data_IF_608236695977
#
_entry.id   IF_608236695977
#
_cell.length_a   1.000
_cell.length_b   1.000
_cell.length_c   1.000
_cell.angle_alpha   90.00
_cell.angle_beta   90.00
_cell.angle_gamma   90.00
#
_symmetry.space_group_name_H-M   'P 1'
#
loop_
_entity.id
_entity.type
_entity.pdbx_description
1 polymer ?
2 polymer ?
3 non-polymer ?
4 non-polymer ?
5 water ?
#
# COMPACT_ATOMS: atom_id res chain seq x y z
N UNK A 32 23.27 17.02 -6.88
CA UNK A 32 22.09 16.84 -6.04
C UNK A 32 20.96 16.15 -6.84
N UNK A 33 20.71 14.83 -6.62
CA UNK A 33 19.62 14.17 -7.39
C UNK A 33 18.24 14.61 -6.91
N UNK A 34 17.24 14.55 -7.81
CA UNK A 34 15.86 14.95 -7.50
C UNK A 34 15.23 14.04 -6.44
N UNK A 35 14.21 14.54 -5.75
CA UNK A 35 13.52 13.80 -4.71
C UNK A 35 12.85 12.55 -5.28
N UNK A 36 12.14 12.69 -6.42
CA UNK A 36 11.46 11.57 -7.11
C UNK A 36 12.48 10.48 -7.53
N UNK A 37 13.73 10.88 -7.90
CA UNK A 37 14.77 9.92 -8.25
C UNK A 37 15.24 9.13 -7.02
N UNK A 38 15.17 9.72 -5.81
CA UNK A 38 15.54 9.05 -4.56
C UNK A 38 14.45 8.03 -4.17
N UNK A 39 13.18 8.33 -4.54
CA UNK A 39 12.05 7.43 -4.32
C UNK A 39 12.10 6.29 -5.33
N UNK A 40 12.55 6.59 -6.56
CA UNK A 40 12.66 5.58 -7.60
C UNK A 40 13.68 4.49 -7.26
N UNK A 41 14.90 4.87 -6.86
CA UNK A 41 15.99 3.93 -6.58
C UNK A 41 15.67 2.96 -5.44
N UNK A 42 14.74 3.32 -4.52
CA UNK A 42 14.41 2.47 -3.37
C UNK A 42 13.18 1.56 -3.63
N UNK A 43 12.73 1.47 -4.90
CA UNK A 43 11.64 0.58 -5.29
C UNK A 43 11.99 -0.87 -4.90
N UNK A 44 11.13 -1.56 -4.11
CA UNK A 44 11.46 -2.93 -3.69
C UNK A 44 11.61 -3.91 -4.84
N UNK A 45 12.45 -4.94 -4.64
CA UNK A 45 12.62 -6.01 -5.61
C UNK A 45 11.31 -6.82 -5.70
N UNK A 46 11.07 -7.43 -6.86
CA UNK A 46 9.91 -8.28 -7.13
C UNK A 46 10.12 -9.60 -6.38
N UNK A 47 9.18 -9.96 -5.49
CA UNK A 47 9.29 -11.20 -4.73
C UNK A 47 8.44 -12.28 -5.38
N UNK A 48 8.90 -13.54 -5.26
CA UNK A 48 8.19 -14.71 -5.78
C UNK A 48 7.35 -15.33 -4.67
N UNK A 49 6.19 -15.89 -5.03
CA UNK A 49 5.28 -16.52 -4.07
C UNK A 49 5.77 -17.91 -3.60
N UNK A 50 6.47 -18.63 -4.48
CA UNK A 50 6.93 -19.99 -4.23
C UNK A 50 5.76 -20.95 -4.42
N UNK A 51 4.84 -20.57 -5.32
CA UNK A 51 3.61 -21.30 -5.61
C UNK A 51 3.80 -22.46 -6.59
N UNK A 52 3.58 -23.70 -6.09
CA UNK A 52 3.69 -24.94 -6.85
C UNK A 52 2.52 -25.06 -7.83
N UNK A 53 2.78 -24.73 -9.10
CA UNK A 53 1.80 -24.75 -10.18
C UNK A 53 1.36 -26.19 -10.59
N UNK A 54 2.10 -27.24 -10.16
CA UNK A 54 1.80 -28.64 -10.49
C UNK A 54 0.65 -29.23 -9.65
N UNK A 55 0.37 -28.60 -8.50
CA UNK A 55 -0.70 -28.94 -7.55
C UNK A 55 -1.92 -28.07 -7.95
N UNK A 56 -3.17 -28.59 -7.96
CA UNK A 56 -4.31 -27.73 -8.38
C UNK A 56 -4.61 -26.55 -7.46
N UNK A 57 -5.27 -25.53 -8.02
CA UNK A 57 -5.63 -24.28 -7.34
C UNK A 57 -6.83 -24.43 -6.42
N UNK A 58 -6.95 -23.51 -5.47
CA UNK A 58 -8.07 -23.34 -4.55
C UNK A 58 -7.90 -21.96 -3.92
N UNK A 59 -9.02 -21.32 -3.55
CA UNK A 59 -8.99 -20.02 -2.92
C UNK A 59 -8.20 -20.04 -1.60
N UNK A 60 -8.40 -21.09 -0.77
CA UNK A 60 -7.70 -21.26 0.51
C UNK A 60 -6.18 -21.35 0.31
N UNK A 61 -5.75 -22.11 -0.70
CA UNK A 61 -4.35 -22.29 -1.03
C UNK A 61 -3.70 -20.97 -1.47
N UNK A 62 -4.36 -20.27 -2.42
CA UNK A 62 -3.88 -18.98 -2.94
C UNK A 62 -3.88 -17.91 -1.84
N UNK A 63 -4.98 -17.79 -1.07
CA UNK A 63 -5.11 -16.86 0.05
C UNK A 63 -3.99 -17.06 1.09
N UNK A 64 -3.69 -18.34 1.43
CA UNK A 64 -2.62 -18.70 2.38
C UNK A 64 -1.27 -18.24 1.87
N UNK A 65 -0.93 -18.62 0.61
CA UNK A 65 0.30 -18.27 -0.09
C UNK A 65 0.46 -16.74 -0.17
N UNK A 66 -0.64 -16.03 -0.50
CA UNK A 66 -0.61 -14.57 -0.61
C UNK A 66 -0.42 -13.88 0.72
N UNK A 67 -0.92 -14.47 1.83
CA UNK A 67 -0.72 -13.93 3.17
C UNK A 67 0.74 -14.05 3.53
N UNK A 68 1.34 -15.25 3.27
CA UNK A 68 2.75 -15.50 3.55
C UNK A 68 3.64 -14.55 2.72
N UNK A 69 3.33 -14.38 1.43
CA UNK A 69 4.03 -13.44 0.55
C UNK A 69 3.87 -12.01 1.07
N UNK A 70 2.65 -11.66 1.50
CA UNK A 70 2.31 -10.36 2.05
C UNK A 70 3.17 -9.94 3.23
N UNK A 71 3.52 -10.90 4.09
CA UNK A 71 4.40 -10.65 5.23
C UNK A 71 5.78 -10.21 4.76
N UNK A 72 6.30 -10.90 3.74
CA UNK A 72 7.61 -10.61 3.12
C UNK A 72 7.59 -9.25 2.41
N UNK A 73 6.45 -8.91 1.78
CA UNK A 73 6.27 -7.61 1.10
C UNK A 73 6.33 -6.49 2.15
N UNK A 74 5.71 -6.73 3.32
CA UNK A 74 5.65 -5.76 4.42
C UNK A 74 7.01 -5.58 5.11
N UNK A 75 7.82 -6.65 5.20
CA UNK A 75 9.20 -6.57 5.73
C UNK A 75 10.03 -5.67 4.76
N UNK A 76 9.84 -5.86 3.43
CA UNK A 76 10.51 -5.05 2.42
C UNK A 76 10.01 -3.60 2.48
N UNK A 77 8.73 -3.39 2.85
CA UNK A 77 8.12 -2.05 2.97
C UNK A 77 8.74 -1.25 4.11
N UNK A 78 9.17 -1.91 5.18
CA UNK A 78 9.88 -1.26 6.31
C UNK A 78 11.23 -0.74 5.81
N UNK A 79 11.96 -1.57 5.05
CA UNK A 79 13.27 -1.22 4.48
C UNK A 79 13.11 -0.02 3.54
N UNK A 80 12.06 -0.06 2.71
CA UNK A 80 11.70 0.98 1.75
C UNK A 80 11.43 2.31 2.48
N UNK A 81 10.51 2.31 3.47
CA UNK A 81 10.10 3.49 4.24
C UNK A 81 11.30 4.16 4.95
N UNK A 82 12.21 3.36 5.53
CA UNK A 82 13.41 3.87 6.20
C UNK A 82 14.32 4.68 5.27
N UNK A 83 14.26 4.39 3.96
CA UNK A 83 15.09 5.09 2.98
C UNK A 83 14.36 6.29 2.32
N UNK A 84 13.07 6.52 2.67
CA UNK A 84 12.32 7.68 2.15
C UNK A 84 12.88 8.94 2.81
N UNK A 85 13.43 9.93 2.06
CA UNK A 85 13.97 11.12 2.73
C UNK A 85 12.98 11.80 3.65
N UNK A 86 13.40 12.00 4.90
CA UNK A 86 12.60 12.61 5.95
C UNK A 86 11.96 11.64 6.93
N UNK A 87 11.56 10.44 6.45
CA UNK A 87 10.87 9.42 7.27
C UNK A 87 11.60 9.07 8.58
N UNK A 88 12.93 8.83 8.53
CA UNK A 88 13.70 8.48 9.72
C UNK A 88 13.94 9.67 10.68
N UNK A 89 13.53 10.88 10.30
CA UNK A 89 13.65 12.05 11.17
C UNK A 89 12.44 12.14 12.10
N UNK A 90 11.36 11.41 11.77
CA UNK A 90 10.15 11.35 12.59
C UNK A 90 10.45 10.48 13.82
N UNK A 91 9.69 10.68 14.91
CA UNK A 91 9.82 9.88 16.13
C UNK A 91 9.61 8.41 15.76
N UNK A 92 10.39 7.51 16.35
CA UNK A 92 10.29 6.07 16.12
C UNK A 92 8.84 5.57 16.20
N UNK A 93 8.05 6.07 17.20
CA UNK A 93 6.64 5.71 17.35
C UNK A 93 5.80 6.11 16.14
N UNK A 94 6.08 7.28 15.52
CA UNK A 94 5.36 7.76 14.33
C UNK A 94 5.70 6.91 13.13
N UNK A 95 6.95 6.42 13.06
CA UNK A 95 7.40 5.53 11.98
C UNK A 95 6.59 4.24 12.02
N UNK A 96 6.43 3.68 13.23
CA UNK A 96 5.66 2.47 13.49
C UNK A 96 4.19 2.71 13.18
N UNK A 97 3.64 3.84 13.67
CA UNK A 97 2.25 4.25 13.48
C UNK A 97 1.89 4.34 11.99
N UNK A 98 2.70 5.07 11.20
CA UNK A 98 2.47 5.28 9.78
C UNK A 98 2.47 4.00 8.97
N UNK A 99 3.42 3.09 9.25
CA UNK A 99 3.49 1.79 8.56
C UNK A 99 2.30 0.91 8.94
N UNK A 100 1.84 0.97 10.19
CA UNK A 100 0.70 0.20 10.66
C UNK A 100 -0.64 0.68 10.11
N UNK A 101 -0.84 1.99 9.93
CA UNK A 101 -2.07 2.51 9.32
C UNK A 101 -2.12 2.23 7.83
N UNK A 102 -0.99 2.45 7.13
CA UNK A 102 -0.89 2.44 5.67
C UNK A 102 -0.55 1.11 5.01
N UNK A 103 -0.13 0.08 5.77
CA UNK A 103 0.29 -1.21 5.20
C UNK A 103 -0.57 -1.70 3.99
N UNK A 104 -1.90 -1.79 4.15
CA UNK A 104 -2.79 -2.28 3.09
C UNK A 104 -2.89 -1.30 1.92
N UNK A 105 -2.81 0.02 2.21
CA UNK A 105 -2.85 1.05 1.19
C UNK A 105 -1.62 0.94 0.29
N UNK A 106 -0.44 0.74 0.89
CA UNK A 106 0.82 0.54 0.19
C UNK A 106 0.77 -0.73 -0.66
N UNK A 107 0.29 -1.84 -0.07
CA UNK A 107 0.21 -3.11 -0.76
C UNK A 107 -0.77 -3.12 -1.92
N UNK A 108 -1.98 -2.56 -1.73
CA UNK A 108 -2.98 -2.45 -2.80
C UNK A 108 -2.47 -1.56 -3.95
N UNK A 109 -1.82 -0.41 -3.61
CA UNK A 109 -1.29 0.51 -4.61
C UNK A 109 -0.11 -0.05 -5.39
N UNK A 110 0.85 -0.66 -4.69
CA UNK A 110 2.01 -1.28 -5.33
C UNK A 110 1.56 -2.44 -6.24
N UNK A 111 0.57 -3.23 -5.77
CA UNK A 111 0.00 -4.34 -6.55
C UNK A 111 -0.70 -3.82 -7.83
N UNK A 112 -1.50 -2.77 -7.67
CA UNK A 112 -2.22 -2.13 -8.75
C UNK A 112 -1.28 -1.64 -9.83
N UNK A 113 -0.15 -1.03 -9.43
CA UNK A 113 0.86 -0.55 -10.37
C UNK A 113 1.48 -1.73 -11.12
N UNK A 114 1.89 -2.78 -10.40
CA UNK A 114 2.48 -3.96 -11.02
C UNK A 114 1.54 -4.65 -12.01
N UNK A 115 0.24 -4.69 -11.69
CA UNK A 115 -0.81 -5.29 -12.52
C UNK A 115 -1.08 -4.45 -13.77
N UNK A 116 -1.06 -3.12 -13.61
CA UNK A 116 -1.25 -2.14 -14.68
C UNK A 116 -0.08 -2.18 -15.69
N UNK A 117 1.14 -2.47 -15.21
CA UNK A 117 2.34 -2.54 -16.05
C UNK A 117 2.46 -3.82 -16.85
N UNK A 118 2.09 -4.98 -16.26
CA UNK A 118 2.23 -6.28 -16.93
C UNK A 118 1.22 -6.48 -18.08
N UNK A 119 -0.06 -6.09 -17.85
CA UNK A 119 -1.11 -6.25 -18.87
C UNK A 119 -2.24 -5.22 -18.75
N UNK A 120 -2.99 -5.05 -19.86
CA UNK A 120 -4.16 -4.17 -19.95
C UNK A 120 -5.42 -5.01 -19.63
N UNK A 121 -5.22 -6.31 -19.30
CA UNK A 121 -6.26 -7.28 -18.96
C UNK A 121 -6.64 -7.22 -17.48
N UNK A 122 -7.64 -8.05 -17.07
CA UNK A 122 -8.13 -8.14 -15.69
C UNK A 122 -7.27 -9.12 -14.86
N UNK A 123 -5.94 -8.88 -14.81
CA UNK A 123 -5.02 -9.74 -14.06
C UNK A 123 -4.43 -9.04 -12.84
N UNK A 124 -4.29 -9.77 -11.73
CA UNK A 124 -3.61 -9.27 -10.55
C UNK A 124 -2.27 -9.97 -10.51
N UNK A 125 -1.17 -9.20 -10.66
CA UNK A 125 0.18 -9.73 -10.68
C UNK A 125 0.83 -9.68 -9.30
N UNK A 126 0.41 -10.57 -8.41
CA UNK A 126 0.91 -10.64 -7.03
C UNK A 126 2.39 -11.01 -7.01
N UNK A 127 2.78 -11.94 -7.89
CA UNK A 127 4.16 -12.42 -8.04
C UNK A 127 4.28 -12.98 -9.46
N UNK A 128 5.49 -13.09 -10.07
CA UNK A 128 5.57 -13.65 -11.43
C UNK A 128 5.10 -15.10 -11.50
N UNK A 129 5.22 -15.85 -10.40
CA UNK A 129 4.81 -17.25 -10.29
C UNK A 129 3.38 -17.40 -9.69
N UNK A 130 2.64 -16.29 -9.54
CA UNK A 130 1.28 -16.32 -8.99
C UNK A 130 0.47 -15.11 -9.45
N UNK A 131 -0.11 -15.24 -10.63
CA UNK A 131 -0.95 -14.22 -11.25
C UNK A 131 -2.41 -14.66 -11.13
N UNK A 132 -3.28 -13.77 -10.65
CA UNK A 132 -4.71 -14.07 -10.56
C UNK A 132 -5.34 -13.75 -11.93
N UNK A 133 -5.44 -14.79 -12.77
CA UNK A 133 -6.01 -14.72 -14.11
C UNK A 133 -7.54 -14.81 -14.04
N UNK A 134 -8.20 -14.96 -15.20
CA UNK A 134 -9.67 -15.07 -15.27
C UNK A 134 -10.16 -16.40 -14.68
N UNK A 135 -9.41 -17.51 -14.88
CA UNK A 135 -9.76 -18.84 -14.34
C UNK A 135 -9.71 -18.83 -12.80
N UNK A 136 -8.65 -18.22 -12.22
CA UNK A 136 -8.47 -18.09 -10.77
C UNK A 136 -9.50 -17.17 -10.16
N UNK A 137 -9.93 -16.14 -10.90
CA UNK A 137 -10.95 -15.18 -10.48
C UNK A 137 -12.33 -15.85 -10.32
N UNK A 138 -12.56 -17.01 -10.97
CA UNK A 138 -13.85 -17.74 -10.89
C UNK A 138 -13.88 -18.73 -9.70
N UNK A 139 -12.74 -18.90 -9.00
CA UNK A 139 -12.65 -19.79 -7.83
C UNK A 139 -13.57 -19.25 -6.73
N UNK A 140 -14.27 -20.13 -5.96
CA UNK A 140 -15.20 -19.63 -4.94
C UNK A 140 -14.61 -18.60 -3.99
N UNK A 141 -15.29 -17.45 -3.86
CA UNK A 141 -14.96 -16.31 -3.00
C UNK A 141 -13.68 -15.54 -3.39
N UNK A 142 -13.00 -15.91 -4.50
CA UNK A 142 -11.77 -15.22 -4.94
C UNK A 142 -11.98 -13.76 -5.29
N UNK A 143 -13.07 -13.46 -6.02
CA UNK A 143 -13.41 -12.14 -6.51
C UNK A 143 -13.71 -11.09 -5.43
N UNK A 144 -14.39 -11.46 -4.31
CA UNK A 144 -14.81 -10.49 -3.28
C UNK A 144 -13.65 -9.64 -2.76
N UNK A 145 -12.46 -10.22 -2.61
CA UNK A 145 -11.29 -9.48 -2.17
C UNK A 145 -10.49 -8.90 -3.35
N UNK A 146 -10.36 -9.68 -4.44
CA UNK A 146 -9.63 -9.32 -5.65
C UNK A 146 -10.21 -8.12 -6.42
N UNK A 147 -11.54 -7.89 -6.32
CA UNK A 147 -12.22 -6.77 -6.99
C UNK A 147 -11.74 -5.40 -6.51
N UNK A 148 -11.42 -5.26 -5.20
CA UNK A 148 -10.93 -4.01 -4.63
C UNK A 148 -9.54 -3.67 -5.21
N UNK A 149 -8.73 -4.72 -5.45
CA UNK A 149 -7.40 -4.63 -6.04
C UNK A 149 -7.52 -4.30 -7.53
N UNK A 150 -8.52 -4.91 -8.21
CA UNK A 150 -8.81 -4.67 -9.62
C UNK A 150 -9.21 -3.23 -9.86
N UNK A 151 -9.98 -2.62 -8.93
CA UNK A 151 -10.36 -1.20 -8.99
C UNK A 151 -9.10 -0.30 -9.07
N UNK A 152 -8.08 -0.59 -8.24
CA UNK A 152 -6.84 0.19 -8.20
C UNK A 152 -6.11 0.16 -9.54
N UNK A 153 -5.83 -1.04 -10.08
CA UNK A 153 -5.18 -1.19 -11.39
C UNK A 153 -6.01 -0.58 -12.52
N UNK A 154 -7.36 -0.70 -12.44
CA UNK A 154 -8.32 -0.14 -13.41
C UNK A 154 -8.20 1.40 -13.48
N UNK A 155 -8.13 2.07 -12.31
CA UNK A 155 -7.99 3.51 -12.16
C UNK A 155 -6.65 4.02 -12.65
N UNK A 156 -5.55 3.30 -12.35
CA UNK A 156 -4.20 3.65 -12.81
C UNK A 156 -4.13 3.60 -14.33
N UNK A 157 -4.82 2.62 -14.94
CA UNK A 157 -4.95 2.44 -16.39
C UNK A 157 -5.85 3.52 -17.02
N UNK A 158 -6.98 3.85 -16.36
CA UNK A 158 -7.94 4.87 -16.84
C UNK A 158 -7.30 6.27 -16.83
N UNK A 159 -6.53 6.58 -15.78
CA UNK A 159 -5.86 7.88 -15.61
C UNK A 159 -4.47 7.94 -16.27
N UNK A 160 -3.99 6.77 -16.80
CA UNK A 160 -2.69 6.61 -17.46
C UNK A 160 -1.57 7.21 -16.60
N UNK A 161 -1.53 6.80 -15.33
CA UNK A 161 -0.58 7.25 -14.32
C UNK A 161 0.86 6.90 -14.74
N UNK A 162 1.76 7.89 -14.62
CA UNK A 162 3.17 7.74 -14.96
C UNK A 162 3.95 7.17 -13.77
N UNK A 163 5.17 6.68 -14.03
CA UNK A 163 6.08 6.13 -13.04
C UNK A 163 6.39 7.14 -11.95
N UNK A 164 6.72 8.38 -12.34
CA UNK A 164 7.02 9.46 -11.39
C UNK A 164 5.83 9.88 -10.55
N UNK A 165 4.62 9.91 -11.14
CA UNK A 165 3.38 10.24 -10.43
C UNK A 165 3.08 9.16 -9.40
N UNK A 166 3.21 7.88 -9.80
CA UNK A 166 3.01 6.70 -8.96
C UNK A 166 3.93 6.69 -7.73
N UNK A 167 5.23 6.99 -7.90
CA UNK A 167 6.21 7.01 -6.81
C UNK A 167 5.86 8.08 -5.76
N UNK A 168 5.39 9.27 -6.21
CA UNK A 168 5.00 10.36 -5.33
C UNK A 168 3.74 9.97 -4.57
N UNK A 169 2.77 9.39 -5.29
CA UNK A 169 1.49 8.92 -4.75
C UNK A 169 1.67 7.81 -3.72
N UNK A 170 2.59 6.85 -3.97
CA UNK A 170 2.82 5.76 -3.02
C UNK A 170 3.43 6.25 -1.70
N UNK A 171 4.37 7.23 -1.76
CA UNK A 171 4.93 7.83 -0.54
C UNK A 171 3.80 8.58 0.23
N UNK A 172 2.89 9.26 -0.51
CA UNK A 172 1.76 9.97 0.09
C UNK A 172 0.80 9.03 0.80
N UNK A 173 0.66 7.79 0.31
CA UNK A 173 -0.17 6.78 0.96
C UNK A 173 0.41 6.37 2.31
N UNK A 174 1.74 6.32 2.45
CA UNK A 174 2.40 6.05 3.74
C UNK A 174 2.01 7.15 4.76
N UNK A 175 1.77 8.37 4.25
CA UNK A 175 1.44 9.57 5.02
C UNK A 175 -0.05 9.95 4.93
N UNK A 176 -0.92 8.99 4.59
CA UNK A 176 -2.37 9.22 4.37
C UNK A 176 -3.26 9.13 5.63
N UNK A 177 -2.76 8.54 6.73
CA UNK A 177 -3.51 8.42 7.99
C UNK A 177 -2.62 8.64 9.18
N UNK A 178 -3.18 9.28 10.21
CA UNK A 178 -2.50 9.60 11.47
C UNK A 178 -3.42 9.27 12.65
N UNK A 179 -2.93 9.17 13.92
CA UNK A 179 -3.86 8.95 15.05
C UNK A 179 -4.75 10.19 15.20
N UNK A 180 -5.95 10.02 15.79
CA UNK A 180 -6.89 11.13 15.96
C UNK A 180 -6.31 12.28 16.82
N UNK A 181 -5.34 11.99 17.71
CA UNK A 181 -4.67 13.02 18.52
C UNK A 181 -3.34 13.46 17.87
N UNK A 182 -3.09 12.97 16.66
CA UNK A 182 -1.89 13.31 15.88
C UNK A 182 -0.65 12.54 16.28
N UNK A 183 0.45 12.86 15.58
CA UNK A 183 1.77 12.23 15.75
C UNK A 183 2.64 12.96 16.79
N UNK A 184 3.74 12.32 17.21
CA UNK A 184 4.69 12.95 18.15
C UNK A 184 5.46 14.08 17.44
N UNK A 185 5.87 13.85 16.18
CA UNK A 185 6.57 14.82 15.32
C UNK A 185 5.57 15.33 14.26
N UNK A 186 4.40 15.85 14.71
CA UNK A 186 3.32 16.32 13.84
C UNK A 186 3.74 17.46 12.89
N UNK A 187 4.47 18.47 13.39
CA UNK A 187 4.92 19.62 12.59
C UNK A 187 5.85 19.13 11.48
N UNK A 188 6.85 18.29 11.82
CA UNK A 188 7.79 17.71 10.87
C UNK A 188 7.06 16.83 9.83
N UNK A 189 6.05 16.05 10.26
CA UNK A 189 5.23 15.21 9.37
C UNK A 189 4.49 16.06 8.33
N UNK A 190 3.85 17.18 8.78
CA UNK A 190 3.11 18.09 7.90
C UNK A 190 4.06 18.72 6.86
N UNK A 191 5.30 19.02 7.26
CA UNK A 191 6.34 19.55 6.39
C UNK A 191 6.75 18.49 5.35
N UNK A 192 6.96 17.22 5.79
CA UNK A 192 7.32 16.10 4.92
C UNK A 192 6.20 15.81 3.92
N UNK A 193 4.95 15.73 4.41
CA UNK A 193 3.77 15.48 3.58
C UNK A 193 3.60 16.56 2.50
N UNK A 194 3.75 17.85 2.88
CA UNK A 194 3.68 18.99 1.96
C UNK A 194 4.71 18.87 0.85
N UNK A 195 5.97 18.50 1.21
CA UNK A 195 7.09 18.28 0.29
C UNK A 195 6.72 17.22 -0.77
N UNK A 196 6.10 16.10 -0.36
CA UNK A 196 5.72 15.04 -1.28
C UNK A 196 4.48 15.40 -2.11
N UNK A 197 3.59 16.28 -1.58
CA UNK A 197 2.45 16.80 -2.35
C UNK A 197 3.04 17.66 -3.49
N UNK A 198 4.07 18.50 -3.17
CA UNK A 198 4.76 19.36 -4.13
C UNK A 198 5.50 18.52 -5.19
N UNK A 199 6.06 17.37 -4.78
CA UNK A 199 6.74 16.45 -5.68
C UNK A 199 5.78 15.87 -6.70
N UNK A 200 4.54 15.54 -6.26
CA UNK A 200 3.48 15.03 -7.13
C UNK A 200 3.14 16.08 -8.18
N UNK A 201 2.99 17.34 -7.75
CA UNK A 201 2.77 18.49 -8.61
C UNK A 201 3.85 18.63 -9.69
N UNK A 202 5.13 18.48 -9.30
CA UNK A 202 6.29 18.53 -10.23
C UNK A 202 6.23 17.39 -11.27
N UNK A 203 5.83 16.17 -10.84
CA UNK A 203 5.69 15.01 -11.73
C UNK A 203 4.59 15.25 -12.77
N UNK A 204 3.48 15.92 -12.36
CA UNK A 204 2.35 16.27 -13.22
C UNK A 204 2.78 17.30 -14.30
N UNK A 205 3.51 18.36 -13.88
CA UNK A 205 4.02 19.44 -14.76
C UNK A 205 4.95 18.87 -15.86
N UNK A 206 5.80 17.87 -15.52
CA UNK A 206 6.71 17.20 -16.46
C UNK A 206 6.00 16.61 -17.67
N UNK A 207 4.73 16.19 -17.50
CA UNK A 207 3.85 15.73 -18.58
C UNK A 207 3.13 17.00 -19.05
N UNK A 208 3.88 17.82 -19.79
CA UNK A 208 3.53 19.15 -20.28
C UNK A 208 2.17 19.23 -21.00
N UNK A 209 1.23 19.82 -20.27
CA UNK A 209 -0.13 20.14 -20.70
C UNK A 209 -0.40 21.56 -20.23
N UNK A 210 -1.50 22.19 -20.72
CA UNK A 210 -1.81 23.56 -20.31
C UNK A 210 -2.11 23.66 -18.80
N UNK A 211 -1.94 24.86 -18.20
CA UNK A 211 -2.13 25.13 -16.77
C UNK A 211 -3.45 24.57 -16.20
N UNK A 212 -4.57 24.71 -16.95
CA UNK A 212 -5.89 24.21 -16.59
C UNK A 212 -5.95 22.67 -16.57
N UNK A 213 -5.20 22.00 -17.48
CA UNK A 213 -5.14 20.53 -17.59
C UNK A 213 -4.35 19.95 -16.41
N UNK A 214 -3.29 20.67 -15.98
CA UNK A 214 -2.45 20.29 -14.83
C UNK A 214 -3.26 20.40 -13.54
N UNK A 215 -4.21 21.37 -13.50
CA UNK A 215 -5.11 21.59 -12.37
C UNK A 215 -6.09 20.40 -12.25
N UNK A 216 -6.62 19.95 -13.42
CA UNK A 216 -7.52 18.80 -13.55
C UNK A 216 -6.79 17.49 -13.19
N UNK A 217 -5.52 17.33 -13.63
CA UNK A 217 -4.73 16.12 -13.34
C UNK A 217 -4.45 15.98 -11.83
N UNK A 218 -4.03 17.09 -11.18
CA UNK A 218 -3.78 17.10 -9.74
C UNK A 218 -5.05 16.71 -9.00
N UNK A 219 -6.21 17.26 -9.42
CA UNK A 219 -7.53 16.97 -8.88
C UNK A 219 -7.84 15.46 -9.02
N UNK A 220 -7.61 14.87 -10.21
CA UNK A 220 -7.89 13.46 -10.52
C UNK A 220 -7.03 12.49 -9.71
N UNK A 221 -5.71 12.75 -9.65
CA UNK A 221 -4.76 11.92 -8.93
C UNK A 221 -4.96 11.99 -7.41
N UNK A 222 -5.30 13.19 -6.88
CA UNK A 222 -5.56 13.35 -5.44
C UNK A 222 -6.92 12.75 -5.07
N UNK A 223 -7.86 12.65 -6.04
CA UNK A 223 -9.17 12.01 -5.87
C UNK A 223 -8.95 10.50 -5.78
N UNK A 224 -8.04 9.96 -6.63
CA UNK A 224 -7.68 8.54 -6.56
C UNK A 224 -7.03 8.22 -5.19
N UNK A 225 -6.15 9.11 -4.68
CA UNK A 225 -5.51 8.95 -3.36
C UNK A 225 -6.57 8.91 -2.25
N UNK A 226 -7.55 9.82 -2.30
CA UNK A 226 -8.66 9.87 -1.35
C UNK A 226 -9.44 8.54 -1.38
N UNK A 227 -9.77 8.04 -2.59
CA UNK A 227 -10.53 6.79 -2.78
C UNK A 227 -9.80 5.54 -2.25
N UNK A 228 -8.47 5.62 -2.02
CA UNK A 228 -7.70 4.50 -1.47
C UNK A 228 -8.16 4.16 -0.03
N UNK A 229 -8.63 5.17 0.75
CA UNK A 229 -9.16 4.95 2.10
C UNK A 229 -10.35 3.96 2.07
N UNK A 230 -11.27 4.13 1.08
CA UNK A 230 -12.44 3.27 0.92
C UNK A 230 -12.07 1.89 0.41
N UNK A 231 -11.14 1.81 -0.56
CA UNK A 231 -10.60 0.55 -1.11
C UNK A 231 -10.02 -0.26 0.07
N UNK A 232 -9.21 0.41 0.90
CA UNK A 232 -8.53 -0.19 2.05
C UNK A 232 -9.52 -0.60 3.13
N UNK A 233 -10.57 0.22 3.37
CA UNK A 233 -11.61 -0.11 4.35
C UNK A 233 -12.31 -1.43 3.98
N UNK A 234 -12.60 -1.61 2.67
CA UNK A 234 -13.23 -2.82 2.14
C UNK A 234 -12.33 -4.03 2.30
N UNK A 235 -11.04 -3.88 1.93
CA UNK A 235 -10.03 -4.95 2.05
C UNK A 235 -9.85 -5.35 3.51
N UNK A 236 -9.78 -4.36 4.40
CA UNK A 236 -9.58 -4.58 5.83
C UNK A 236 -10.76 -5.21 6.50
N UNK A 237 -11.99 -4.92 6.05
CA UNK A 237 -13.18 -5.51 6.65
C UNK A 237 -13.15 -7.03 6.49
N UNK A 238 -12.85 -7.50 5.29
CA UNK A 238 -12.73 -8.92 4.96
C UNK A 238 -11.49 -9.52 5.65
N UNK A 239 -10.34 -8.82 5.58
CA UNK A 239 -9.08 -9.26 6.16
C UNK A 239 -9.14 -9.44 7.68
N UNK A 240 -9.74 -8.47 8.39
CA UNK A 240 -9.93 -8.54 9.85
C UNK A 240 -10.82 -9.74 10.23
N UNK A 241 -11.94 -9.95 9.52
CA UNK A 241 -12.85 -11.08 9.76
C UNK A 241 -12.17 -12.43 9.54
N UNK A 242 -11.36 -12.56 8.48
CA UNK A 242 -10.60 -13.77 8.11
C UNK A 242 -9.54 -14.08 9.18
N UNK A 243 -8.85 -13.03 9.67
CA UNK A 243 -7.84 -13.20 10.72
C UNK A 243 -8.49 -13.65 12.04
N UNK A 244 -9.62 -13.03 12.44
CA UNK A 244 -10.33 -13.35 13.69
C UNK A 244 -11.01 -14.72 13.72
N UNK A 245 -11.54 -15.19 12.58
CA UNK A 245 -12.22 -16.48 12.50
C UNK A 245 -11.21 -17.63 12.33
N UNK A 246 -10.76 -18.21 13.45
CA UNK A 246 -9.80 -19.32 13.47
C UNK A 246 -10.36 -20.63 12.86
N UNK A 247 -11.69 -20.76 12.77
CA UNK A 247 -12.33 -21.93 12.15
C UNK A 247 -12.10 -21.99 10.61
N UNK A 248 -11.67 -20.88 9.97
CA UNK A 248 -11.34 -20.81 8.54
C UNK A 248 -9.93 -21.40 8.25
N UNK A 249 -9.08 -21.55 9.30
CA UNK A 249 -7.70 -22.05 9.19
C UNK A 249 -6.86 -21.24 8.20
N UNK A 250 -7.09 -19.91 8.15
CA UNK A 250 -6.35 -19.02 7.26
C UNK A 250 -5.16 -18.44 8.03
N UNK A 251 -3.98 -18.89 7.66
CA UNK A 251 -2.73 -18.49 8.29
C UNK A 251 -2.28 -17.10 7.80
N UNK A 252 -1.74 -16.31 8.73
CA UNK A 252 -1.14 -15.01 8.52
C UNK A 252 0.25 -15.08 9.14
N UNK A 253 1.30 -14.62 8.44
CA UNK A 253 2.65 -14.64 9.05
C UNK A 253 2.75 -13.58 10.15
N UNK A 254 3.75 -13.74 11.02
CA UNK A 254 4.04 -12.87 12.15
C UNK A 254 3.90 -11.35 11.81
N UNK A 255 4.52 -10.90 10.71
CA UNK A 255 4.47 -9.49 10.29
C UNK A 255 3.03 -9.00 10.12
N UNK A 256 2.18 -9.80 9.44
CA UNK A 256 0.79 -9.38 9.22
C UNK A 256 -0.06 -9.54 10.46
N UNK A 257 0.11 -10.66 11.20
CA UNK A 257 -0.63 -10.92 12.44
C UNK A 257 -0.42 -9.76 13.45
N UNK A 258 0.84 -9.30 13.60
CA UNK A 258 1.24 -8.18 14.45
C UNK A 258 0.58 -6.84 14.01
N UNK A 259 0.58 -6.53 12.70
CA UNK A 259 -0.07 -5.32 12.21
C UNK A 259 -1.59 -5.37 12.46
N UNK A 260 -2.24 -6.49 12.10
CA UNK A 260 -3.70 -6.68 12.28
C UNK A 260 -4.10 -6.60 13.77
N UNK A 261 -3.31 -7.24 14.67
CA UNK A 261 -3.55 -7.24 16.12
C UNK A 261 -3.49 -5.81 16.68
N UNK A 262 -2.56 -5.00 16.15
CA UNK A 262 -2.39 -3.59 16.53
C UNK A 262 -3.55 -2.73 16.00
N UNK A 263 -3.91 -2.92 14.73
CA UNK A 263 -4.90 -2.11 14.02
C UNK A 263 -6.35 -2.34 14.42
N UNK A 264 -6.77 -3.60 14.70
CA UNK A 264 -8.16 -3.88 15.10
C UNK A 264 -8.62 -2.95 16.26
N UNK A 265 -7.94 -2.86 17.45
CA UNK A 265 -8.44 -1.97 18.51
C UNK A 265 -8.42 -0.48 18.15
N UNK A 266 -7.50 -0.05 17.25
CA UNK A 266 -7.43 1.34 16.80
C UNK A 266 -8.68 1.75 16.02
N UNK A 267 -9.20 0.87 15.15
CA UNK A 267 -10.43 1.10 14.40
C UNK A 267 -11.65 1.05 15.33
N UNK A 268 -11.67 0.15 16.33
CA UNK A 268 -12.80 0.01 17.27
C UNK A 268 -12.97 1.26 18.14
N UNK A 269 -11.86 1.91 18.53
CA UNK A 269 -11.82 3.09 19.39
C UNK A 269 -11.85 4.41 18.59
N UNK A 270 -12.04 4.32 17.27
CA UNK A 270 -12.05 5.46 16.37
C UNK A 270 -10.73 6.20 16.31
N UNK A 271 -9.63 5.52 16.68
CA UNK A 271 -8.30 6.08 16.71
C UNK A 271 -7.66 6.07 15.34
N UNK A 272 -8.16 6.94 14.45
CA UNK A 272 -7.70 7.11 13.08
C UNK A 272 -8.26 8.40 12.48
N UNK A 273 -7.38 9.18 11.89
CA UNK A 273 -7.71 10.40 11.19
C UNK A 273 -7.20 10.17 9.76
N UNK A 274 -8.13 9.89 8.83
CA UNK A 274 -7.87 9.64 7.42
C UNK A 274 -7.72 10.99 6.71
N UNK A 275 -6.50 11.31 6.27
CA UNK A 275 -6.25 12.59 5.58
C UNK A 275 -6.81 12.58 4.18
N UNK A 276 -7.54 13.66 3.85
CA UNK A 276 -8.21 13.86 2.57
C UNK A 276 -7.75 15.13 1.88
N UNK A 277 -7.68 15.09 0.54
CA UNK A 277 -7.37 16.24 -0.31
C UNK A 277 -8.67 17.01 -0.63
N UNK A 278 -9.79 16.28 -0.80
CA UNK A 278 -11.12 16.83 -1.15
C UNK A 278 -12.19 16.44 -0.10
N UNK A 279 -13.38 17.08 -0.20
CA UNK A 279 -14.52 16.79 0.66
C UNK A 279 -15.82 16.74 -0.14
N UNK B 2 4.86 -5.25 22.50
CA UNK B 2 3.59 -5.06 21.78
C UNK B 2 3.72 -5.29 20.27
N UNK B 3 4.46 -4.44 19.54
CA UNK B 3 4.70 -4.59 18.10
C UNK B 3 6.20 -4.87 17.91
N UNK B 4 6.66 -5.97 18.53
CA UNK B 4 8.05 -6.41 18.60
C UNK B 4 8.78 -6.48 17.27
N UNK B 5 8.20 -7.16 16.26
CA UNK B 5 8.87 -7.34 14.97
C UNK B 5 9.05 -6.03 14.23
N UNK B 6 7.98 -5.21 14.12
CA UNK B 6 8.06 -3.93 13.44
C UNK B 6 9.14 -3.02 14.09
N UNK B 7 9.14 -2.92 15.44
CA UNK B 7 10.11 -2.14 16.21
C UNK B 7 11.54 -2.62 15.90
N UNK B 8 11.75 -3.97 15.85
CA UNK B 8 13.05 -4.59 15.52
C UNK B 8 13.56 -4.17 14.12
N UNK B 9 12.68 -4.22 13.10
CA UNK B 9 12.98 -3.87 11.71
C UNK B 9 13.30 -2.39 11.50
N UNK B 10 12.66 -1.52 12.28
CA UNK B 10 12.92 -0.08 12.22
C UNK B 10 14.21 0.28 12.97
N UNK B 11 14.45 -0.37 14.11
CA UNK B 11 15.61 -0.07 14.95
C UNK B 11 16.91 -0.73 14.49
N UNK B 12 16.85 -1.89 13.83
CA UNK B 12 18.07 -2.58 13.34
C UNK B 12 18.76 -1.78 12.20
N UNK B 13 20.04 -2.06 11.95
CA UNK B 13 20.76 -1.44 10.84
C UNK B 13 20.49 -2.27 9.57
N UNK B 14 20.01 -1.62 8.50
CA UNK B 14 19.72 -2.31 7.22
C UNK B 14 20.98 -2.57 6.40
X LIG C 1 5.49 -0.36 -0.27
X LIG C 1 5.35 -1.76 -0.08
X LIG C 1 6.73 -0.10 -1.16
X LIG C 1 6.54 -0.73 -2.41
X LIG D 1 -13.73 0.05 -4.56
X LIG D 1 -13.58 -1.22 -3.94
X LIG D 1 -14.08 1.11 -3.48
X LIG D 1 -14.33 2.37 -4.09
X LIG E 1 8.16 -15.66 10.18
X LIG E 1 9.25 -15.67 9.27
X LIG E 1 6.84 -15.89 9.41
X LIG E 1 5.78 -15.97 10.35
X LIG F 1 -6.09 -9.93 -1.53
X LIG F 1 -5.21 -9.59 -0.51
X LIG F 1 -0.83 -7.45 -1.47
X LIG F 1 -1.85 -7.69 -0.57
X LIG F 1 2.56 -5.51 -3.74
X LIG F 1 2.76 -7.23 -5.42
X LIG F 1 -1.08 -9.91 -0.04
X LIG F 1 -4.81 -11.90 -0.05
X LIG F 1 1.02 -10.48 -1.40
X LIG F 1 -0.06 -9.69 -0.95
X LIG F 1 -4.57 -10.56 0.24
X LIG F 1 0.05 -8.50 -1.64
X LIG F 1 1.75 -7.69 -3.29
X LIG F 1 2.96 -5.92 -5.00
X LIG F 1 -6.52 -10.99 3.04
X LIG F 1 -3.35 -9.67 3.80
X LIG F 1 -6.86 -13.86 -2.29
X LIG F 1 -4.31 -10.00 2.66
X LIG F 1 1.78 -9.83 -2.29
X LIG F 1 1.95 -6.39 -2.88
X LIG F 1 2.16 -8.11 -4.55
X LIG F 1 -6.33 -11.26 -1.81
X LIG F 1 -1.98 -8.88 0.12
X LIG F 1 -5.70 -12.24 -1.06
X LIG F 1 -3.60 -10.19 1.34
X LIG F 1 -7.28 -12.27 3.27
X LIG F 1 1.18 -8.63 -2.43
X LIG F 1 -5.15 -11.12 3.05
X LIG F 1 -7.15 -9.96 2.85
X LIG F 1 -5.89 -13.61 -1.27
X LIG F 1 -3.05 -8.91 1.03
X LIG F 1 3.54 -5.04 -5.82
X LIG F 1 -7.89 -12.68 2.11
X LIG F 1 -8.29 -12.09 4.14
X LIG F 1 -6.52 -13.30 3.74
#
# INVERSE_FOLDING_TARGET
>A
GSIQQATTGVSQETSENPGDKTIVPATLPQLTPTLVSLLEVIEPEVLYAGYDSSVPDSTWRIMTTLNMLGGRQMIAAVKWAKAIPGFRNLHLDDQMTLLQYSWMSLMAFALGWRSYRQSSANLLCFAPDLIINEQRMTLPDMYDQCKHMLYVSSELHRLQVSYEEYLCMKTLLLLSSVPKDGLKSQALFDEIRMTYIKELGKAIVKREGNSSQNSQRFYQLTKLLDSMHEVVENLLNYCFQTFLDKTMSIEFPEMLAEIITNQIPKYSNGNIKKLLFHQK
>B
KENALLRYLLDKDD
>C hetero
1 EDO C1 O1 C2 O2
>D hetero
1 EDO C1 O1 C2 O2
>E hetero
1 EDO C1 O1 C2 O2
>F hetero
1 8W8 C1 C2 C3 C7 C8 C9 C10 C11 C12 C13 C14 C15 C16 C19 C20 C21 C22 C24 N26 C4 C5 C6 C17 C18 C23 C25 N27 N28 O29 O30 O31 F32 F33 F34 F35
#
